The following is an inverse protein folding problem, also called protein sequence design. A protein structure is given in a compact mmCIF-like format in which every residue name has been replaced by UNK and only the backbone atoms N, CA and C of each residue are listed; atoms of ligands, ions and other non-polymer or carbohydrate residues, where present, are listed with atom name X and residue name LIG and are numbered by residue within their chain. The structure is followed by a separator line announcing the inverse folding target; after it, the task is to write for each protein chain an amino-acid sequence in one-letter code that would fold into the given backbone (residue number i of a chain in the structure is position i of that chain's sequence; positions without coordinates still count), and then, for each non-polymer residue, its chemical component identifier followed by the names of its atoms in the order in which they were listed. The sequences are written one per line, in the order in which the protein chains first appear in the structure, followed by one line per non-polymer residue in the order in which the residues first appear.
data_IF_239308561384
#
_entry.id   IF_239308561384
#
_cell.length_a   1.000
_cell.length_b   1.000
_cell.length_c   1.000
_cell.angle_alpha   90.00
_cell.angle_beta   90.00
_cell.angle_gamma   90.00
#
_symmetry.space_group_name_H-M   'P 1'
#
loop_
_entity.id
_entity.type
_entity.pdbx_description
1 polymer ?
#
# COMPACT_ATOMS: atom_id res chain seq x y z
N UNK A 1 4.95 -22.99 -20.18
CA UNK A 1 4.26 -23.17 -19.13
C UNK A 1 3.25 -22.13 -20.04
N UNK A 2 2.11 -22.29 -20.48
CA UNK A 2 1.09 -21.14 -21.51
C UNK A 2 0.31 -20.22 -20.62
N UNK A 3 -0.12 -20.62 -19.11
CA UNK A 3 -1.20 -20.06 -18.49
C UNK A 3 -0.58 -20.50 -16.56
N UNK A 4 0.19 -20.35 -16.43
CA UNK A 4 0.73 -21.30 -14.73
C UNK A 4 0.58 -20.02 -14.19
N UNK A 5 0.31 -20.34 -12.60
CA UNK A 5 0.63 -19.40 -11.63
C UNK A 5 1.74 -20.24 -11.13
N UNK A 6 2.84 -19.30 -10.58
CA UNK A 6 3.75 -20.10 -10.30
C UNK A 6 4.08 -19.08 -8.88
N UNK A 7 4.52 -19.42 -8.03
CA UNK A 7 5.82 -19.07 -6.27
C UNK A 7 7.27 -19.52 -6.47
N UNK A 8 8.23 -18.89 -6.84
CA UNK A 8 9.66 -19.05 -6.74
C UNK A 8 9.76 -18.60 -5.27
N UNK A 9 10.62 -19.30 -4.55
CA UNK A 9 11.17 -18.98 -3.42
C UNK A 9 12.69 -19.20 -3.29
N UNK A 10 13.20 -18.58 -2.24
CA UNK A 10 14.64 -19.06 -1.85
C UNK A 10 15.93 -18.87 -3.16
N UNK A 11 16.45 -19.69 -4.02
CA UNK A 11 17.26 -19.76 -4.78
C UNK A 11 16.47 -20.25 -6.07
N UNK A 12 15.84 -20.53 -6.36
CA UNK A 12 14.47 -21.18 -7.56
C UNK A 12 15.19 -20.53 -8.69
N UNK A 13 15.32 -21.74 -9.57
CA UNK A 13 15.26 -20.93 -11.10
C UNK A 13 13.48 -21.41 -11.61
N UNK A 14 13.15 -20.23 -12.22
CA UNK A 14 11.74 -20.11 -13.18
C UNK A 14 11.68 -19.80 -14.64
N UNK A 15 11.59 -20.82 -15.04
CA UNK A 15 11.01 -20.35 -17.18
C UNK A 15 9.41 -20.31 -16.97
N UNK A 16 9.16 -19.11 -16.99
CA UNK A 16 7.71 -18.76 -17.93
C UNK A 16 7.36 -18.25 -19.31
N UNK A 17 6.46 -19.16 -19.92
CA UNK A 17 6.09 -18.74 -21.10
C UNK A 17 4.40 -18.14 -21.55
N UNK A 18 4.27 -18.06 -22.19
CA UNK A 18 2.53 -17.50 -22.94
C UNK A 18 2.44 -16.21 -22.11
N UNK A 19 1.26 -16.78 -20.93
CA UNK A 19 0.83 -15.76 -19.96
C UNK A 19 0.72 -15.91 -18.42
N UNK A 20 1.76 -16.31 -18.03
CA UNK A 20 2.02 -17.62 -17.05
C UNK A 20 2.32 -15.60 -16.21
N UNK A 21 1.70 -16.55 -14.93
CA UNK A 21 1.53 -15.39 -13.89
C UNK A 21 3.10 -16.19 -12.86
N UNK A 22 4.14 -15.19 -12.35
CA UNK A 22 5.22 -15.24 -11.51
C UNK A 22 5.06 -14.78 -10.74
N UNK A 23 5.44 -15.14 -9.21
CA UNK A 23 5.75 -14.17 -7.69
C UNK A 23 6.97 -14.97 -7.34
N UNK A 24 7.95 -14.20 -7.62
CA UNK A 24 9.70 -14.38 -7.30
C UNK A 24 9.53 -14.02 -5.65
N UNK A 25 10.23 -14.35 -5.11
CA UNK A 25 11.01 -13.89 -3.37
C UNK A 25 12.50 -14.45 -3.40
N UNK A 26 13.01 -14.11 -2.31
CA UNK A 26 14.22 -13.92 -1.98
C UNK A 26 15.32 -13.75 -3.14
N UNK A 27 16.42 -14.82 -3.29
CA UNK A 27 17.19 -14.55 -4.15
C UNK A 27 16.52 -15.46 -5.71
N UNK A 28 15.62 -15.66 -5.97
CA UNK A 28 14.96 -16.79 -7.15
C UNK A 28 15.00 -15.66 -8.76
N UNK A 29 15.33 -16.69 -9.49
CA UNK A 29 15.89 -16.48 -10.82
C UNK A 29 14.55 -16.44 -11.71
N UNK A 30 14.26 -15.57 -12.13
CA UNK A 30 13.14 -15.88 -13.31
C UNK A 30 13.24 -15.20 -15.21
N UNK A 31 13.29 -16.34 -15.81
CA UNK A 31 13.12 -15.83 -17.36
C UNK A 31 11.34 -15.81 -17.66
N UNK A 32 11.41 -14.69 -18.00
CA UNK A 32 9.71 -14.82 -18.82
C UNK A 32 9.89 -14.20 -20.29
N UNK A 33 8.77 -14.76 -20.80
CA UNK A 33 8.40 -14.78 -22.09
C UNK A 33 7.25 -14.77 -22.59
N UNK A 34 7.06 -13.84 -23.67
CA UNK A 34 5.47 -13.69 -23.75
C UNK A 34 4.80 -12.65 -23.43
N UNK A 35 3.39 -12.70 -22.86
CA UNK A 35 2.60 -11.86 -21.97
C UNK A 35 2.85 -12.42 -20.69
N UNK A 36 3.90 -12.82 -20.38
CA UNK A 36 3.71 -13.25 -18.83
C UNK A 36 3.85 -11.86 -18.06
N UNK A 37 3.41 -12.03 -16.42
CA UNK A 37 3.62 -11.30 -15.57
C UNK A 37 4.39 -11.79 -14.23
N UNK A 38 5.43 -11.02 -14.09
CA UNK A 38 5.94 -11.26 -13.26
C UNK A 38 5.79 -10.35 -11.83
N UNK A 39 6.01 -10.10 -10.35
CA UNK A 39 6.02 -10.19 -9.38
C UNK A 39 7.47 -10.20 -8.74
N UNK A 40 8.80 -9.55 -8.65
CA UNK A 40 9.74 -9.68 -8.25
C UNK A 40 10.02 -8.74 -6.76
N UNK A 41 10.43 -10.01 -5.91
CA UNK A 41 10.60 -9.56 -4.62
C UNK A 41 12.41 -9.73 -4.15
N UNK A 42 12.14 -9.85 -3.14
CA UNK A 42 13.61 -9.36 -1.97
C UNK A 42 15.02 -9.08 -2.78
N UNK A 43 15.37 -9.98 -3.11
CA UNK A 43 16.93 -9.95 -4.25
C UNK A 43 16.93 -10.89 -5.59
N UNK A 44 15.80 -10.93 -5.71
CA UNK A 44 15.21 -11.82 -7.44
C UNK A 44 15.84 -11.16 -8.46
N UNK A 45 15.89 -11.72 -9.18
CA UNK A 45 16.78 -11.27 -10.88
C UNK A 45 15.65 -12.06 -11.67
N UNK A 46 15.09 -10.89 -12.42
CA UNK A 46 14.51 -11.23 -13.21
C UNK A 46 15.09 -10.50 -14.99
N UNK A 47 15.08 -11.53 -16.17
CA UNK A 47 14.81 -11.50 -17.43
C UNK A 47 13.75 -11.44 -17.72
N UNK A 48 13.04 -10.25 -18.54
CA UNK A 48 12.28 -10.43 -19.23
C UNK A 48 11.75 -9.76 -20.52
N UNK A 49 11.27 -10.76 -21.73
CA UNK A 49 11.52 -10.53 -23.13
C UNK A 49 9.94 -10.44 -23.49
N UNK A 50 9.83 -10.11 -24.74
CA UNK A 50 8.40 -9.91 -25.41
C UNK A 50 7.72 -9.35 -24.76
N UNK A 51 6.37 -9.32 -24.56
CA UNK A 51 5.63 -8.31 -23.64
C UNK A 51 5.24 -8.26 -22.35
N UNK A 52 5.92 -8.97 -21.89
CA UNK A 52 6.03 -9.44 -20.41
C UNK A 52 6.03 -8.42 -19.60
N UNK A 53 4.98 -7.81 -18.57
CA UNK A 53 5.02 -6.84 -17.70
C UNK A 53 5.96 -7.51 -16.34
N UNK A 54 6.36 -6.35 -15.86
CA UNK A 54 7.44 -7.18 -14.27
C UNK A 54 6.89 -5.61 -13.20
N UNK A 55 6.48 -6.38 -12.47
CA UNK A 55 6.40 -5.70 -11.16
C UNK A 55 7.69 -5.52 -10.09
N UNK A 56 8.45 -4.81 -10.54
CA UNK A 56 10.09 -4.85 -9.04
C UNK A 56 9.95 -4.04 -7.90
N UNK A 57 9.80 -4.80 -6.80
CA UNK A 57 10.34 -4.70 -5.54
C UNK A 57 11.35 -4.90 -4.95
N UNK A 58 11.12 -4.45 -3.17
CA UNK A 58 12.74 -4.60 -2.71
C UNK A 58 14.03 -4.15 -2.97
N UNK A 59 14.78 -5.19 -3.19
CA UNK A 59 16.52 -4.90 -3.89
C UNK A 59 16.21 -5.55 -5.05
N UNK A 60 15.39 -5.85 -5.71
CA UNK A 60 15.13 -7.32 -7.15
C UNK A 60 16.01 -6.20 -8.28
N UNK A 61 16.11 -7.15 -9.00
CA UNK A 61 17.22 -6.77 -10.41
C UNK A 61 16.20 -7.27 -11.83
N UNK A 62 16.07 -6.30 -12.63
CA UNK A 62 15.37 -6.53 -13.77
C UNK A 62 16.07 -6.52 -15.11
N UNK A 63 16.23 -7.19 -15.34
CA UNK A 63 16.78 -7.04 -17.15
C UNK A 63 15.60 -7.03 -18.30
N UNK A 64 15.13 -6.45 -19.25
CA UNK A 64 14.11 -5.83 -19.54
C UNK A 64 14.20 -6.04 -21.22
N UNK A 65 14.34 -6.58 -22.42
CA UNK A 65 13.87 -6.90 -23.83
C UNK A 65 13.23 -6.58 -24.21
N UNK A 66 13.10 -6.34 -25.34
CA UNK A 66 11.24 -6.18 -26.48
C UNK A 66 10.71 -4.96 -25.97
N UNK A 67 9.29 -5.52 -26.24
CA UNK A 67 8.20 -4.48 -25.62
C UNK A 67 8.11 -4.38 -24.04
N UNK A 68 9.08 -4.79 -23.25
CA UNK A 68 8.81 -4.86 -21.81
C UNK A 68 8.48 -4.00 -21.06
N UNK A 69 7.70 -4.35 -20.21
CA UNK A 69 7.32 -3.02 -19.40
C UNK A 69 7.45 -3.19 -18.37
N UNK A 70 8.05 -2.35 -16.96
CA UNK A 70 8.52 -2.59 -15.49
C UNK A 70 8.17 -1.27 -14.97
N UNK A 71 7.11 -1.53 -13.99
CA UNK A 71 6.89 -0.98 -13.11
C UNK A 71 8.01 -0.92 -11.67
N UNK A 72 8.83 -0.17 -10.97
CA UNK A 72 9.87 -0.53 -10.47
C UNK A 72 10.23 1.24 -9.11
N UNK A 73 10.42 0.76 -8.16
CA UNK A 73 10.48 1.74 -6.57
C UNK A 73 11.90 2.09 -6.45
N UNK A 74 12.54 2.51 -7.44
CA UNK A 74 13.69 2.72 -6.98
C UNK A 74 14.93 1.65 -7.18
N UNK A 75 14.93 0.34 -7.87
CA UNK A 75 15.44 -1.19 -8.15
C UNK A 75 16.61 -1.13 -9.47
N UNK A 76 17.11 -1.66 -9.45
CA UNK A 76 17.89 -1.43 -10.60
C UNK A 76 17.66 -2.51 -11.81
N UNK A 77 16.65 -1.18 -12.75
CA UNK A 77 16.40 -1.69 -14.11
C UNK A 77 17.29 -1.38 -15.05
N UNK A 78 17.71 -2.76 -16.12
CA UNK A 78 18.11 -2.43 -17.41
C UNK A 78 17.44 -2.95 -18.55
N UNK A 79 17.23 -1.77 -18.93
CA UNK A 79 16.59 -1.62 -20.54
C UNK A 79 17.94 -2.10 -21.68
N UNK A 80 17.18 -3.31 -22.16
CA UNK A 80 18.03 -3.65 -23.34
C UNK A 80 17.37 -3.61 -24.82
N UNK A 81 16.15 -3.04 -24.88
CA UNK A 81 15.68 -3.01 -25.79
C UNK A 81 15.17 -0.82 -26.15
N UNK A 82 15.07 -0.33 -27.11
CA UNK A 82 14.45 1.12 -27.16
C UNK A 82 13.11 1.26 -27.36
N UNK A 83 12.63 -0.13 -27.10
CA UNK A 83 10.95 -0.45 -27.08
C UNK A 83 10.51 -1.03 -25.51
N UNK A 84 11.46 -1.18 -24.62
CA UNK A 84 11.13 -1.92 -23.38
C UNK A 84 11.27 -0.53 -22.41
N UNK A 85 10.60 -0.12 -21.67
CA UNK A 85 9.32 0.88 -20.78
C UNK A 85 10.00 0.55 -19.53
N UNK A 86 10.76 1.49 -18.50
CA UNK A 86 10.78 1.47 -16.81
C UNK A 86 10.10 2.21 -16.59
N UNK A 87 9.26 2.26 -15.81
CA UNK A 87 8.34 3.67 -14.93
C UNK A 87 8.77 3.12 -13.43
N UNK A 88 9.41 4.83 -12.85
CA UNK A 88 9.71 4.46 -11.64
C UNK A 88 8.23 5.59 -10.70
N UNK A 89 7.71 4.41 -9.74
CA UNK A 89 6.57 4.89 -8.93
C UNK A 89 7.29 5.29 -7.52
N UNK A 90 7.23 6.64 -7.50
CA UNK A 90 8.02 7.18 -6.65
C UNK A 90 6.53 6.82 -5.25
N UNK A 91 7.36 6.76 -3.73
CA UNK A 91 6.23 6.91 -2.82
C UNK A 91 6.20 8.22 -2.46
N UNK A 92 4.89 8.53 -2.09
CA UNK A 92 5.04 9.83 -1.36
C UNK A 92 6.19 9.93 0.06
N UNK A 93 6.67 10.92 -0.27
CA UNK A 93 7.70 11.16 1.22
C UNK A 93 7.09 12.21 2.09
N UNK A 94 6.03 12.90 1.74
CA UNK A 94 5.59 14.23 2.53
C UNK A 94 4.05 13.46 2.61
N UNK A 95 3.18 14.72 3.48
CA UNK A 95 2.07 14.55 4.05
C UNK A 95 1.13 14.66 2.50
N UNK A 96 1.76 16.38 2.22
CA UNK A 96 1.41 16.69 0.79
C UNK A 96 1.45 16.08 -0.22
N UNK A 97 2.51 15.39 -1.13
CA UNK A 97 2.44 14.38 -1.98
C UNK A 97 1.80 13.25 -2.00
N UNK A 98 1.18 12.38 -0.53
CA UNK A 98 0.28 11.52 -0.13
C UNK A 98 -0.71 11.89 -0.42
N UNK A 99 -1.52 13.15 0.01
CA UNK A 99 -2.78 13.70 -0.29
C UNK A 99 -3.25 13.67 -1.76
N UNK A 100 -1.71 14.53 -2.62
CA UNK A 100 -2.24 14.43 -4.07
C UNK A 100 -2.42 13.35 -4.55
N UNK A 101 -1.29 12.27 -4.25
CA UNK A 101 -1.51 10.93 -4.98
C UNK A 101 -2.69 10.11 -4.64
N UNK A 102 -3.70 10.49 -3.41
CA UNK A 102 -5.06 9.50 -3.25
C UNK A 102 -6.57 10.87 -3.18
N UNK A 103 -5.61 11.86 -4.13
CA UNK A 103 -6.84 12.99 -4.55
C UNK A 103 -7.44 13.30 -3.06
N UNK A 104 -7.05 13.54 -2.23
CA UNK A 104 -7.59 14.16 -0.84
C UNK A 104 -7.25 16.10 -0.84
N UNK A 105 -8.22 16.94 -0.92
CA UNK A 105 -7.79 17.78 -0.60
C UNK A 105 -7.99 18.32 0.62
N UNK A 106 -6.95 18.89 0.75
CA UNK A 106 -6.87 19.18 2.29
C UNK A 106 -7.62 20.87 2.79
N UNK A 107 -7.84 21.20 3.99
CA UNK A 107 -8.90 22.39 4.32
C UNK A 107 -7.87 23.03 5.57
N UNK A 108 -6.98 24.32 5.43
CA UNK A 108 -7.07 25.22 6.50
C UNK A 108 -5.63 23.83 7.01
N UNK A 109 -4.52 23.14 6.34
CA UNK A 109 -3.97 22.38 6.62
C UNK A 109 -4.52 21.57 7.83
N UNK A 110 -6.08 21.00 7.31
CA UNK A 110 -6.60 20.09 8.07
C UNK A 110 -6.99 19.14 6.64
N UNK A 111 -6.78 17.47 7.09
CA UNK A 111 -7.30 16.58 6.50
C UNK A 111 -8.48 15.70 7.17
N UNK A 112 -9.63 15.13 5.93
CA UNK A 112 -10.66 13.87 7.20
C UNK A 112 -9.97 12.56 6.31
N UNK A 113 -10.02 11.93 7.21
CA UNK A 113 -9.66 10.40 7.00
C UNK A 113 -9.93 9.68 7.32
N UNK A 114 -9.80 8.11 7.25
CA UNK A 114 -10.99 7.21 7.61
C UNK A 114 -10.10 6.38 8.77
N UNK A 115 -11.13 5.59 9.43
CA UNK A 115 -10.37 4.85 10.93
C UNK A 115 -11.83 3.44 10.91
N UNK A 116 -11.35 2.31 10.74
CA UNK A 116 -12.59 1.39 11.21
C UNK A 116 -11.82 1.35 12.71
N UNK A 117 -12.88 0.40 13.66
CA UNK A 117 -12.41 0.41 14.90
C UNK A 117 -13.35 -0.69 15.64
N UNK A 118 -13.49 -1.26 16.55
CA UNK A 118 -14.38 -2.00 17.16
C UNK A 118 -15.77 -1.88 17.51
N UNK A 119 -16.80 -2.35 17.70
CA UNK A 119 -17.92 -1.93 18.45
C UNK A 119 -17.86 -1.44 19.32
N UNK A 120 -17.15 -0.51 20.39
CA UNK A 120 -16.80 -0.23 21.35
C UNK A 120 -15.91 0.96 21.05
N UNK A 121 -15.67 1.16 19.91
CA UNK A 121 -15.13 2.22 19.51
C UNK A 121 -13.18 2.02 19.79
N UNK A 122 -12.81 1.01 20.06
CA UNK A 122 -11.37 0.29 20.42
C UNK A 122 -11.33 0.05 19.03
N UNK A 123 -9.31 0.32 19.52
CA UNK A 123 -8.61 -0.22 17.88
C UNK A 123 -8.42 -1.83 18.30
N UNK A 124 -8.62 -2.12 16.47
CA UNK A 124 -8.53 -3.82 16.91
C UNK A 124 -7.03 -4.79 17.47
N UNK A 125 -5.83 -3.78 16.95
CA UNK A 125 -4.93 -4.20 17.66
C UNK A 125 -4.48 -4.31 19.21
N UNK A 126 -4.69 -3.20 19.93
CA UNK A 126 -4.65 -3.20 21.23
C UNK A 126 -5.48 -3.41 21.92
N UNK A 127 -6.89 -2.45 21.45
CA UNK A 127 -8.03 -2.26 22.44
C UNK A 127 -7.94 -1.10 23.37
N UNK A 128 -6.65 -0.37 23.24
CA UNK A 128 -6.43 0.70 24.10
C UNK A 128 -6.93 1.94 23.79
N UNK A 129 -6.81 2.11 22.55
CA UNK A 129 -7.11 3.50 21.71
C UNK A 129 -8.60 3.45 21.59
N UNK A 130 -9.02 4.30 22.15
CA UNK A 130 -10.52 4.51 22.36
C UNK A 130 -10.53 6.02 21.25
N UNK A 131 -11.70 5.77 20.39
CA UNK A 131 -12.00 6.97 19.35
C UNK A 131 -13.27 7.23 19.41
N UNK A 132 -13.28 8.08 20.39
CA UNK A 132 -14.70 8.91 20.18
C UNK A 132 -14.57 10.24 19.41
N UNK A 133 -16.22 10.56 19.12
CA UNK A 133 -16.84 11.50 18.31
C UNK A 133 -16.80 13.00 18.73
N UNK A 134 -16.09 13.79 18.20
CA UNK A 134 -15.20 14.86 19.15
C UNK A 134 -14.53 15.16 19.95
N UNK A 135 -13.56 14.03 20.44
CA UNK A 135 -12.78 13.67 21.31
C UNK A 135 -11.20 13.76 20.42
N UNK A 136 -10.15 14.89 21.01
CA UNK A 136 -9.07 14.29 20.39
C UNK A 136 -8.50 12.87 20.80
N UNK A 137 -7.40 12.35 20.00
CA UNK A 137 -6.65 10.85 21.06
C UNK A 137 -5.49 11.56 20.02
N UNK A 138 -4.96 11.31 21.60
CA UNK A 138 -3.03 11.41 21.10
C UNK A 138 -2.44 9.81 21.17
N UNK A 139 -1.95 9.84 20.15
CA UNK A 139 -0.85 8.60 20.07
C UNK A 139 0.12 8.89 20.75
N UNK A 140 -0.31 7.78 21.97
CA UNK A 140 0.65 7.38 22.93
C UNK A 140 2.29 6.70 22.80
N UNK A 141 2.51 6.21 21.83
CA UNK A 141 3.79 5.75 21.05
C UNK A 141 4.64 7.07 20.16
N UNK A 142 4.10 8.46 19.71
CA UNK A 142 4.63 9.17 19.16
C UNK A 142 6.12 9.92 19.41
N UNK A 143 7.05 9.69 18.66
CA UNK A 143 7.90 10.08 19.39
C UNK A 143 9.09 9.03 19.47
N UNK A 144 8.82 7.68 19.82
CA UNK A 144 9.36 6.33 19.69
C UNK A 144 10.71 5.92 18.39
N UNK A 145 11.53 5.26 18.45
CA UNK A 145 11.74 5.36 17.00
C UNK A 145 11.14 4.17 16.06
N UNK A 146 10.75 5.13 15.28
CA UNK A 146 9.40 4.21 14.73
C UNK A 146 10.56 3.73 13.61
N UNK A 147 10.44 1.69 13.63
CA UNK A 147 11.49 1.02 12.95
C UNK A 147 10.24 0.05 12.08
N UNK A 148 8.99 0.21 12.41
CA UNK A 148 8.04 -0.68 12.03
C UNK A 148 6.88 -0.38 11.51
N UNK A 149 5.94 -1.33 10.37
CA UNK A 149 4.38 -0.78 10.09
C UNK A 149 3.10 -0.79 11.32
N UNK A 150 3.58 -1.67 11.86
CA UNK A 150 2.70 -1.95 13.19
C UNK A 150 3.09 -1.63 14.32
N UNK A 151 3.14 -0.36 14.98
CA UNK A 151 3.35 -0.41 16.61
C UNK A 151 1.69 0.00 17.20
N UNK A 152 1.91 0.29 18.03
CA UNK A 152 0.66 0.95 18.52
C UNK A 152 0.28 2.21 18.67
N UNK A 153 0.21 2.67 17.03
CA UNK A 153 0.41 4.05 16.64
C UNK A 153 -1.29 4.17 16.16
N UNK A 154 -1.62 5.58 16.06
CA UNK A 154 -2.65 6.29 15.14
C UNK A 154 -2.54 6.04 13.51
N UNK A 155 -2.97 4.98 13.32
CA UNK A 155 -3.14 4.69 11.97
C UNK A 155 -4.66 5.64 11.29
N UNK A 156 -4.53 5.63 10.52
CA UNK A 156 -5.43 6.60 9.44
C UNK A 156 -5.62 6.04 8.34
N UNK A 157 -6.35 5.75 7.66
CA UNK A 157 -6.60 5.40 5.95
C UNK A 157 -7.03 6.90 5.05
N UNK A 158 -6.79 6.51 3.77
CA UNK A 158 -7.05 7.09 2.65
C UNK A 158 -8.64 7.10 2.49
N UNK A 159 -9.30 6.39 2.59
CA UNK A 159 -10.58 5.83 2.25
C UNK A 159 -11.09 5.04 3.19
N UNK A 160 -12.79 5.09 2.89
CA UNK A 160 -13.29 4.11 3.83
C UNK A 160 -13.33 2.29 3.22
N UNK A 161 -12.81 2.30 2.06
CA UNK A 161 -11.82 1.26 1.84
C UNK A 161 -11.07 1.07 2.39
N UNK A 162 -9.71 1.73 2.48
CA UNK A 162 -8.66 1.23 2.83
C UNK A 162 -8.71 1.16 4.48
N UNK A 163 -9.71 1.62 5.26
CA UNK A 163 -10.32 1.46 6.31
C UNK A 163 -10.88 0.38 6.65
N UNK A 164 -11.43 -0.63 5.83
CA UNK A 164 -12.04 -1.87 5.85
C UNK A 164 -10.97 -2.77 5.70
N UNK A 165 -10.15 -2.75 4.97
CA UNK A 165 -9.33 -3.69 4.60
C UNK A 165 -8.53 -3.88 5.84
N UNK A 166 -8.39 -3.24 6.89
CA UNK A 166 -7.39 -3.13 8.27
C UNK A 166 -8.59 -4.01 9.02
N UNK A 167 -9.90 -4.46 9.05
CA UNK A 167 -10.76 -5.18 10.02
C UNK A 167 -10.58 -6.53 9.96
N UNK A 168 -10.30 -7.06 11.10
CA UNK A 168 -10.28 -8.58 11.40
C UNK A 168 -11.13 -8.88 10.98
N UNK A 169 -11.33 -10.27 10.31
CA UNK A 169 -12.13 -11.14 10.19
C UNK A 169 -13.57 -11.23 11.01
N UNK A 170 -12.61 -11.57 12.56
CA UNK A 170 -13.92 -11.34 13.67
C UNK A 170 -15.14 -10.38 13.39
N UNK A 171 -14.27 -9.24 13.25
CA UNK A 171 -15.20 -8.01 13.14
C UNK A 171 -15.87 -7.60 11.52
N UNK A 172 -15.78 -8.41 10.82
CA UNK A 172 -16.36 -7.89 9.34
C UNK A 172 -17.70 -7.60 9.61
N UNK A 173 -18.79 -8.29 9.97
CA UNK A 173 -20.12 -8.21 10.32
C UNK A 173 -20.60 -7.06 11.19
N UNK A 174 -19.57 -6.27 12.23
CA UNK A 174 -20.04 -5.51 13.08
C UNK A 174 -18.14 -4.86 13.53
N UNK A 175 -18.08 -3.26 12.90
CA UNK A 175 -17.33 -2.43 13.78
C UNK A 175 -17.99 -1.16 13.10
N UNK A 176 -16.97 -0.08 14.00
CA UNK A 176 -17.17 1.32 13.12
C UNK A 176 -16.36 1.60 12.10
N UNK A 177 -17.30 2.55 10.97
CA UNK A 177 -16.24 3.31 10.49
C UNK A 177 -16.17 4.67 11.00
N UNK A 178 -15.41 5.33 10.76
CA UNK A 178 -15.18 6.62 11.60
C UNK A 178 -14.71 7.70 10.22
N UNK A 179 -15.13 8.84 9.82
CA UNK A 179 -14.12 10.14 9.24
C UNK A 179 -13.59 10.61 10.23
N UNK A 180 -12.62 11.15 10.19
CA UNK A 180 -11.26 11.12 11.33
C UNK A 180 -10.89 12.75 10.87
N UNK A 181 -10.68 13.75 11.42
CA UNK A 181 -10.33 14.86 11.02
C UNK A 181 -8.71 14.83 12.08
N UNK A 182 -7.51 15.20 11.07
CA UNK A 182 -5.86 15.62 11.39
C UNK A 182 -5.24 16.84 10.77
N UNK A 183 -4.73 16.92 11.57
CA UNK A 183 -3.58 18.40 11.07
C UNK A 183 -2.57 17.65 10.33
N UNK A 184 -2.25 18.31 9.33
CA UNK A 184 -1.01 17.97 8.44
C UNK A 184 0.18 17.83 8.92
N UNK A 185 0.55 19.04 10.19
CA UNK A 185 1.91 18.62 10.67
C UNK A 185 2.02 17.33 11.56
N UNK A 186 0.78 17.08 11.72
CA UNK A 186 0.80 15.83 12.79
C UNK A 186 0.89 14.12 12.10
N UNK A 187 1.00 14.48 10.78
CA UNK A 187 0.80 13.26 10.29
C UNK A 187 2.53 12.60 9.71
N UNK A 188 2.66 11.37 9.60
CA UNK A 188 3.85 11.06 9.25
C UNK A 188 3.33 9.81 8.07
N UNK A 189 3.61 9.91 6.65
CA UNK A 189 3.66 8.39 5.56
C UNK A 189 4.88 7.49 5.96
N UNK A 190 4.51 6.99 4.88
CA UNK A 190 5.23 5.30 5.78
C UNK A 190 6.57 5.82 4.18
N UNK A 191 7.20 6.27 4.04
CA UNK A 191 8.36 6.41 3.34
C UNK A 191 8.96 4.71 2.59
N UNK A 192 8.77 4.27 1.48
CA UNK A 192 9.79 3.33 0.98
C UNK A 192 8.61 2.07 0.98
N UNK A 193 7.73 1.93 1.82
CA UNK A 193 6.89 0.70 2.06
C UNK A 193 5.74 0.49 1.25
N UNK A 194 5.35 -0.47 0.08
CA UNK A 194 4.45 -0.80 -0.60
C UNK A 194 3.31 -1.40 -0.08
N UNK A 195 3.30 -2.28 0.62
CA UNK A 195 2.25 -3.00 1.51
C UNK A 195 1.21 -2.59 1.56
N UNK A 196 1.33 -0.98 2.14
CA UNK A 196 0.05 -0.29 2.71
C UNK A 196 0.63 1.26 2.83
N UNK A 197 0.07 1.86 0.95
CA UNK A 197 -0.20 2.89 0.40
C UNK A 197 -1.24 3.20 1.14
N UNK A 198 -2.38 2.83 1.59
CA UNK A 198 -3.39 3.77 1.74
C UNK A 198 -3.50 4.01 3.53
N UNK A 199 -2.71 3.77 4.15
CA UNK A 199 -2.53 4.27 5.49
C UNK A 199 -1.47 5.11 5.87
N UNK A 200 -1.47 6.12 6.80
CA UNK A 200 -0.88 7.01 7.11
C UNK A 200 -0.44 6.76 8.96
N UNK A 201 0.62 7.23 9.90
CA UNK A 201 0.57 7.42 11.14
C UNK A 201 0.04 9.38 11.32
N UNK A 202 -0.79 9.42 12.53
CA UNK A 202 -0.87 10.98 13.02
C UNK A 202 -0.71 10.62 14.32
N UNK A 203 -0.06 11.83 15.01
CA UNK A 203 0.00 12.12 16.17
C UNK A 203 -1.31 12.04 17.06
N UNK A 204 -2.16 12.94 16.56
CA UNK A 204 -3.24 13.33 17.55
C UNK A 204 -4.42 13.27 16.01
N UNK A 205 -5.33 12.79 16.20
CA UNK A 205 -6.77 13.04 15.57
C UNK A 205 -8.11 13.24 15.99
N UNK A 206 -8.92 13.87 15.25
CA UNK A 206 -10.04 13.97 16.01
C UNK A 206 -11.20 13.34 15.29
N UNK A 207 -12.12 12.19 15.78
CA UNK A 207 -12.79 11.49 15.23
C UNK A 207 -14.24 12.70 14.60
N UNK A 208 -14.68 12.52 13.64
CA UNK A 208 -15.73 13.85 13.32
C UNK A 208 -17.44 13.10 12.98
N UNK A 209 -16.84 11.98 12.77
CA UNK A 209 -18.34 11.21 12.09
C UNK A 209 -18.46 9.74 12.20
N UNK A 210 -19.32 9.12 12.76
CA UNK A 210 -19.72 8.14 12.28
C UNK A 210 -20.63 7.60 11.36
N UNK A 211 -20.31 6.83 10.39
CA UNK A 211 -20.57 6.41 9.32
C UNK A 211 -21.17 5.07 8.98
N UNK A 212 -22.13 4.37 8.10
CA UNK A 212 -22.22 3.52 7.61
C UNK A 212 -21.53 2.34 7.31
N UNK A 213 -21.18 1.04 7.90
CA UNK A 213 -19.76 0.16 7.46
C UNK A 213 -19.53 0.10 5.90
N UNK A 214 -20.88 -0.28 5.07
CA UNK A 214 -20.82 -0.32 3.69
C UNK A 214 -20.82 1.43 2.92
N UNK A 215 -20.56 2.57 3.70
CA UNK A 215 -20.28 3.47 3.39
C UNK A 215 -19.21 3.64 2.00
N UNK A 216 -19.48 4.16 0.62
CA UNK A 216 -18.56 4.63 0.36
C UNK A 216 -18.43 6.05 -0.46
N UNK A 217 -17.52 6.67 -0.73
CA UNK A 217 -17.37 8.09 -1.10
C UNK A 217 -18.49 8.62 -2.08
N UNK A 218 -18.46 7.54 -3.02
CA UNK A 218 -19.59 8.11 -4.29
C UNK A 218 -20.76 7.99 -4.29
N UNK A 219 -21.25 7.86 -3.18
CA UNK A 219 -23.02 8.19 -2.38
C UNK A 219 -22.76 9.18 -1.99
N UNK A 220 -21.91 10.50 -2.30
CA UNK A 220 -22.30 11.68 -1.41
C UNK A 220 -22.85 11.96 -2.49
N UNK A 221 -24.16 12.57 -1.60
CA UNK A 221 -25.03 13.48 -2.93
C UNK A 221 -24.21 14.84 -2.97
N UNK A 222 -24.50 15.25 -4.78
CA UNK A 222 -23.95 16.71 -5.17
C UNK A 222 -24.22 17.34 -4.48
N UNK A 223 -23.32 18.33 -3.65
CA UNK A 223 -23.60 19.35 -2.86
C UNK A 223 -23.55 20.56 -4.22
#
# INVERSE_FOLDING_TARGET
WDSSHVEARDSSHVEAWGSSHVEAWDSSHVEAWGFSHVVARGYSHVVARGSSHVVARDSSYVVAWDFVTVNHRGQTVKLLSPHAVATETKYPATIIEWLELKGIKPQRKQALLWKATRPDGTDFRTGKLKYEIDKELIDPAWGENWTGECGAALHLSDSPSGARYFVPDEYKENFKLLQVKVKLDDCRVYGGQPDYPMKLRARACKPVKEVPMDYNEEDKPNE
#
